data_IF_089661223621
#
_entry.id   IF_089661223621
#
_cell.length_a   1.000
_cell.length_b   1.000
_cell.length_c   1.000
_cell.angle_alpha   90.00
_cell.angle_beta   90.00
_cell.angle_gamma   90.00
#
_symmetry.space_group_name_H-M   'P 1'
#
loop_
_entity.id
_entity.type
_entity.pdbx_description
1 polymer ?
#
# COMPACT_ATOMS: atom_id res chain seq x y z
N UNK A 1 -17.10 -0.18 -9.49
CA UNK A 1 -15.90 -0.09 -10.77
C UNK A 1 -16.31 -0.13 -11.77
N UNK A 2 -15.14 0.86 -12.80
CA UNK A 2 -15.98 1.17 -13.89
C UNK A 2 -15.62 0.31 -15.14
N UNK A 3 -16.25 0.10 -16.03
CA UNK A 3 -16.25 -1.15 -17.35
C UNK A 3 -14.85 -0.62 -18.30
N UNK A 4 -14.40 0.70 -17.60
CA UNK A 4 -13.61 1.15 -19.06
C UNK A 4 -11.78 1.10 -17.82
N UNK A 5 -11.76 0.74 -17.34
CA UNK A 5 -10.52 0.74 -16.52
C UNK A 5 -10.44 2.01 -15.63
N UNK A 6 -9.73 2.09 -14.91
CA UNK A 6 -8.71 3.01 -14.20
C UNK A 6 -8.65 4.34 -14.66
N UNK A 7 -9.67 5.42 -14.58
CA UNK A 7 -9.21 6.42 -15.24
C UNK A 7 -8.53 8.00 -14.93
N UNK A 8 -8.68 8.81 -15.03
CA UNK A 8 -7.99 10.05 -14.55
C UNK A 8 -8.32 11.25 -14.90
N UNK A 9 -8.46 12.71 -14.68
CA UNK A 9 -8.76 13.92 -14.90
C UNK A 9 -7.42 14.29 -15.31
N UNK A 10 -6.82 14.83 -16.54
CA UNK A 10 -5.52 15.17 -17.31
C UNK A 10 -5.35 16.52 -16.29
N UNK A 11 -4.17 16.86 -15.96
CA UNK A 11 -3.90 18.00 -14.98
C UNK A 11 -3.67 19.43 -15.84
N UNK A 12 -3.85 19.00 -16.98
CA UNK A 12 -3.08 20.51 -17.89
C UNK A 12 -4.50 20.83 -18.90
N UNK A 13 -5.65 19.56 -19.18
CA UNK A 13 -6.66 20.49 -20.36
C UNK A 13 -7.83 19.50 -19.53
N UNK A 14 -7.72 18.88 -18.58
CA UNK A 14 -9.10 18.05 -17.43
C UNK A 14 -9.66 17.01 -18.67
N UNK A 15 -9.53 16.44 -19.52
CA UNK A 15 -9.84 15.53 -20.48
C UNK A 15 -9.54 14.06 -19.69
N UNK A 16 -11.33 13.37 -19.39
CA UNK A 16 -11.00 12.27 -18.67
C UNK A 16 -10.25 10.95 -19.95
N UNK A 17 -9.11 10.28 -19.23
CA UNK A 17 -8.27 10.06 -20.10
C UNK A 17 -8.31 8.57 -19.47
N UNK A 18 -7.65 6.92 -19.83
CA UNK A 18 -7.05 6.05 -19.25
C UNK A 18 -6.15 6.38 -18.67
N UNK A 19 -5.75 5.95 -17.57
CA UNK A 19 -4.32 5.86 -16.48
C UNK A 19 -4.12 4.49 -16.29
N UNK A 20 -3.13 4.56 -15.23
CA UNK A 20 -2.90 3.15 -14.66
C UNK A 20 -3.42 3.20 -13.27
N UNK A 21 -3.85 1.24 -13.48
CA UNK A 21 -4.17 1.33 -12.05
C UNK A 21 -3.11 1.04 -11.09
N UNK A 22 -2.88 1.84 -9.96
CA UNK A 22 -2.04 1.68 -8.94
C UNK A 22 -2.39 0.83 -8.04
N UNK A 23 -1.59 -0.47 -7.44
CA UNK A 23 -1.14 -1.34 -6.41
C UNK A 23 0.22 -1.50 -5.50
N UNK A 24 0.77 -0.23 -5.08
CA UNK A 24 2.20 -0.93 -4.22
C UNK A 24 2.07 -0.72 -3.25
N UNK A 25 3.16 -1.84 -2.32
CA UNK A 25 3.54 -1.88 -1.07
C UNK A 25 4.61 -0.99 -0.79
N UNK A 26 4.84 -0.94 -0.09
CA UNK A 26 6.28 -0.49 1.22
C UNK A 26 6.30 -1.32 2.19
N UNK A 27 6.86 -1.92 2.78
CA UNK A 27 7.45 -2.70 4.05
C UNK A 27 8.20 -2.33 4.68
N UNK A 28 8.17 -2.03 6.05
CA UNK A 28 9.53 -2.08 6.84
C UNK A 28 9.13 -3.07 7.99
N UNK A 29 10.44 -4.08 8.11
CA UNK A 29 10.90 -5.08 9.18
C UNK A 29 11.50 -4.56 10.02
N UNK A 30 11.60 -5.08 11.24
CA UNK A 30 12.53 -4.58 11.97
C UNK A 30 12.63 -5.78 13.16
N UNK A 31 14.07 -6.02 13.32
CA UNK A 31 13.92 -7.69 14.11
C UNK A 31 15.34 -7.44 14.70
N UNK A 32 15.66 -8.44 15.87
CA UNK A 32 16.47 -8.18 16.68
C UNK A 32 16.89 -9.80 17.00
N UNK A 33 18.36 -10.33 17.17
CA UNK A 33 18.49 -12.06 17.44
C UNK A 33 20.02 -11.49 19.17
N UNK A 34 19.75 -11.05 20.30
CA UNK A 34 20.35 -11.37 21.01
C UNK A 34 20.83 -12.70 21.74
N UNK A 35 22.29 -12.77 21.83
CA UNK A 35 22.42 -13.81 22.53
C UNK A 35 22.36 -13.57 23.98
N UNK A 36 21.53 -14.26 24.64
CA UNK A 36 21.52 -13.97 26.31
C UNK A 36 21.94 -15.56 27.14
N UNK A 37 22.16 -15.58 28.38
CA UNK A 37 22.57 -16.50 28.73
C UNK A 37 21.84 -17.67 28.87
N UNK A 38 20.74 -17.72 28.57
CA UNK A 38 19.82 -18.76 28.52
C UNK A 38 19.10 -18.78 26.86
N UNK A 39 19.94 -18.76 26.14
CA UNK A 39 19.66 -19.04 24.69
C UNK A 39 19.30 -17.64 24.10
N UNK A 40 19.11 -17.44 22.77
CA UNK A 40 19.01 -16.50 21.51
C UNK A 40 16.92 -15.40 21.81
N UNK A 41 17.42 -14.46 22.18
CA UNK A 41 15.97 -13.83 22.39
C UNK A 41 15.54 -13.24 20.84
N UNK A 42 14.77 -13.21 20.57
CA UNK A 42 14.44 -12.30 18.81
C UNK A 42 13.44 -12.53 19.21
N UNK A 43 13.50 -11.29 18.57
CA UNK A 43 12.11 -9.65 18.20
C UNK A 43 12.10 -9.69 16.38
N UNK A 44 10.46 -9.94 15.59
CA UNK A 44 10.13 -9.78 14.97
C UNK A 44 9.55 -8.76 14.15
N UNK A 45 8.98 -7.69 13.90
CA UNK A 45 7.68 -7.07 13.62
C UNK A 45 7.52 -7.08 11.98
N UNK A 46 6.93 -6.83 11.21
CA UNK A 46 6.68 -6.63 8.99
C UNK A 46 5.54 -5.40 9.60
N UNK A 47 5.87 -4.30 9.02
CA UNK A 47 4.40 -3.37 8.97
C UNK A 47 4.58 -2.86 7.38
N UNK A 48 2.90 -2.72 6.91
CA UNK A 48 3.04 -2.57 5.32
C UNK A 48 2.28 -1.77 5.09
N UNK A 49 2.66 -0.95 4.25
CA UNK A 49 1.93 0.86 3.88
C UNK A 49 1.60 0.68 2.09
N UNK A 50 0.48 0.10 2.20
CA UNK A 50 0.06 0.00 0.88
C UNK A 50 -0.68 1.59 0.04
N UNK A 51 -0.78 1.51 -0.96
CA UNK A 51 -0.63 2.71 -2.02
C UNK A 51 -1.53 2.05 -3.31
N UNK A 52 -2.52 3.50 -3.94
CA UNK A 52 -3.03 3.11 -4.87
C UNK A 52 -4.44 3.61 -5.39
N UNK A 53 -4.76 3.74 -6.21
CA UNK A 53 -6.24 3.46 -6.81
C UNK A 53 -6.91 2.64 -7.12
N UNK A 54 -8.24 3.35 -7.52
CA UNK A 54 -9.66 2.51 -7.42
C UNK A 54 -9.42 2.01 -9.47
N UNK A 55 -9.86 0.94 -9.39
CA UNK A 55 -10.94 0.53 -11.19
C UNK A 55 -12.55 1.85 -11.02
N UNK A 56 -12.01 2.80 -11.05
CA UNK A 56 -12.83 3.96 -11.54
C UNK A 56 -13.07 5.18 -12.37
N UNK A 57 -13.54 5.61 -12.20
CA UNK A 57 -13.97 7.03 -13.33
C UNK A 57 -14.08 8.03 -12.23
N UNK A 58 -13.24 9.72 -12.62
CA UNK A 58 -13.14 10.76 -11.76
C UNK A 58 -14.81 11.17 -12.44
N UNK A 59 -15.30 11.05 -12.84
CA UNK A 59 -16.73 11.51 -13.58
C UNK A 59 -17.56 10.91 -12.19
N UNK A 60 -17.81 10.03 -12.10
CA UNK A 60 -18.53 9.21 -10.48
C UNK A 60 -17.79 9.03 -9.04
N UNK A 61 -16.54 9.94 -9.23
CA UNK A 61 -16.23 10.19 -7.83
C UNK A 61 -14.60 9.82 -8.21
N UNK A 62 -13.55 10.66 -6.92
CA UNK A 62 -12.39 10.40 -7.29
C UNK A 62 -11.37 9.07 -7.90
N UNK A 63 -11.08 9.00 -8.66
CA UNK A 63 -9.91 8.37 -9.07
C UNK A 63 -8.25 8.62 -8.58
N UNK A 64 -7.90 9.33 -7.72
CA UNK A 64 -6.39 9.78 -7.21
C UNK A 64 -6.03 8.90 -6.41
N UNK A 65 -4.85 8.74 -6.93
CA UNK A 65 -4.17 7.85 -5.89
C UNK A 65 -3.90 8.01 -4.73
N UNK A 66 -4.49 7.23 -3.24
CA UNK A 66 -4.30 7.51 -2.05
C UNK A 66 -3.63 6.21 -0.80
N UNK A 67 -3.17 6.69 0.13
CA UNK A 67 -2.71 5.59 0.72
C UNK A 67 -3.74 4.98 1.25
N UNK A 68 -3.75 3.77 1.06
CA UNK A 68 -4.55 2.15 1.67
C UNK A 68 -4.41 2.20 2.89
N UNK A 69 -5.34 1.29 3.88
CA UNK A 69 -4.64 0.88 5.27
C UNK A 69 -3.17 0.25 5.50
N UNK A 70 -2.54 0.74 6.92
CA UNK A 70 -1.20 0.24 7.02
C UNK A 70 -1.83 -0.98 7.86
N UNK A 71 -1.18 -1.98 7.67
CA UNK A 71 -1.29 -3.26 8.38
C UNK A 71 0.23 -3.79 9.02
N UNK A 72 -0.05 -4.03 10.31
CA UNK A 72 0.84 -5.32 10.69
C UNK A 72 0.48 -6.48 10.73
N UNK A 73 1.50 -7.20 9.71
CA UNK A 73 1.34 -8.90 9.01
C UNK A 73 1.90 -9.78 10.06
N UNK A 74 3.04 -9.71 10.45
CA UNK A 74 3.91 -10.13 11.66
C UNK A 74 4.36 -9.62 13.21
N UNK A 75 4.56 -10.11 14.24
CA UNK A 75 4.81 -9.67 15.11
C UNK A 75 5.05 -10.76 16.26
N UNK A 76 5.83 -11.48 16.69
CA UNK A 76 6.88 -12.44 17.35
C UNK A 76 8.07 -12.29 18.06
N UNK A 77 7.94 -12.79 19.59
CA UNK A 77 9.16 -13.15 20.32
C UNK A 77 9.38 -14.32 20.04
N UNK A 78 10.55 -14.81 20.38
CA UNK A 78 11.25 -16.24 20.62
C UNK A 78 12.54 -15.94 21.69
#
# INVERSE_FOLDING_TARGET
GSFDGARSNDVQDGKNQGAWYKNTRFTLKTWTGQETELGTLKTYTETRFNFGNSNGDPDFGPNDAHNKDVSLNFAWIQ
#
